data_IF_402724866721
#
_entry.id   IF_402724866721
#
_cell.length_a   1.000
_cell.length_b   1.000
_cell.length_c   1.000
_cell.angle_alpha   90.00
_cell.angle_beta   90.00
_cell.angle_gamma   90.00
#
_symmetry.space_group_name_H-M   'P 1'
#
loop_
_entity.id
_entity.type
_entity.pdbx_description
1 polymer ?
#
# COMPACT_ATOMS: atom_id res chain seq x y z
N UNK A 1 1.78 -3.55 7.40
CA UNK A 1 3.52 -2.89 7.65
C UNK A 1 4.04 -1.54 6.85
N UNK A 2 5.37 -1.85 7.08
CA UNK A 2 5.94 -0.50 6.18
C UNK A 2 5.93 -0.76 5.13
N UNK A 3 5.29 0.42 4.17
CA UNK A 3 5.42 0.95 2.60
C UNK A 3 5.25 1.84 1.95
N UNK A 4 6.71 2.08 1.79
CA UNK A 4 6.87 3.44 0.73
C UNK A 4 5.81 3.63 0.18
N UNK A 5 5.46 5.44 0.58
CA UNK A 5 4.41 5.68 0.14
C UNK A 5 2.99 5.22 0.91
N UNK A 6 3.09 4.28 1.73
CA UNK A 6 1.91 3.56 2.60
C UNK A 6 1.21 5.19 2.91
N UNK A 7 0.26 4.63 3.47
CA UNK A 7 -0.95 5.50 3.67
C UNK A 7 -1.73 4.80 5.18
N UNK A 8 -0.99 4.73 5.85
CA UNK A 8 -1.20 3.98 7.20
C UNK A 8 -1.98 5.05 8.56
N UNK A 9 -1.43 6.38 8.21
CA UNK A 9 -1.20 7.68 9.38
C UNK A 9 -3.00 8.34 8.56
N UNK A 10 -3.71 7.78 7.52
CA UNK A 10 -4.32 8.64 6.95
C UNK A 10 -5.66 7.29 6.19
N UNK A 11 -5.14 6.72 6.61
CA UNK A 11 -6.09 5.04 5.79
C UNK A 11 -7.37 4.67 6.50
N UNK A 12 -7.37 4.95 7.85
CA UNK A 12 -8.96 5.00 8.32
C UNK A 12 -9.92 6.02 8.15
N UNK A 13 -9.62 7.62 7.63
CA UNK A 13 -10.28 8.65 7.39
C UNK A 13 -10.79 8.25 5.74
N UNK A 14 -9.70 7.90 4.91
CA UNK A 14 -10.30 7.18 3.59
C UNK A 14 -10.84 6.38 3.17
N UNK A 15 -10.72 5.25 4.18
CA UNK A 15 -11.33 4.02 4.15
C UNK A 15 -12.87 4.78 4.54
N UNK A 16 -12.93 5.59 5.38
CA UNK A 16 -14.16 6.07 6.40
C UNK A 16 -14.78 6.46 4.83
N UNK A 17 -14.36 7.22 4.08
CA UNK A 17 -15.32 8.14 3.05
C UNK A 17 -15.57 6.46 1.44
N UNK A 18 -14.66 5.73 1.85
CA UNK A 18 -14.75 4.56 0.77
C UNK A 18 -16.26 4.09 1.19
N UNK A 19 -16.33 3.55 2.08
CA UNK A 19 -17.09 2.69 3.08
C UNK A 19 -18.83 3.56 2.74
N UNK A 20 -18.99 4.98 2.61
CA UNK A 20 -20.09 5.47 2.23
C UNK A 20 -20.65 5.06 1.22
N UNK A 21 -19.83 4.54 0.47
CA UNK A 21 -20.55 4.08 -0.95
C UNK A 21 -19.96 2.95 -1.48
N UNK A 22 -19.35 2.00 -0.60
CA UNK A 22 -18.87 0.11 -0.39
C UNK A 22 -19.89 -0.38 0.37
N UNK A 23 -20.65 0.23 1.62
CA UNK A 23 -21.39 -0.38 2.44
C UNK A 23 -22.93 -0.18 2.85
N UNK A 24 -23.27 0.19 2.24
CA UNK A 24 -24.91 0.77 2.82
C UNK A 24 -24.42 2.04 3.29
N UNK A 25 -24.06 3.31 1.97
CA UNK A 25 -24.23 4.71 2.71
C UNK A 25 -25.61 5.05 2.51
N UNK A 26 -25.72 5.81 1.73
CA UNK A 26 -26.79 7.07 1.26
C UNK A 26 -27.57 6.49 -0.07
N UNK A 27 -26.99 5.40 -0.46
CA UNK A 27 -27.66 4.52 -1.99
C UNK A 27 -28.16 3.40 -1.19
N UNK A 28 -28.27 2.74 -0.16
CA UNK A 28 -27.93 1.63 0.21
C UNK A 28 -27.39 0.23 -0.68
N UNK A 29 -26.96 0.56 -1.43
CA UNK A 29 -26.36 -0.40 -2.67
C UNK A 29 -24.92 -0.97 -2.05
N UNK A 30 -24.73 -1.81 -1.67
CA UNK A 30 -23.32 -2.90 -1.82
C UNK A 30 -22.37 -2.63 -3.19
N UNK A 31 -21.94 -2.20 -2.76
CA UNK A 31 -20.64 -2.38 -4.70
C UNK A 31 -19.50 -2.86 -3.98
N UNK A 32 -19.12 -3.34 -5.51
CA UNK A 32 -17.98 -3.85 -5.15
C UNK A 32 -16.74 -3.06 -4.98
N UNK A 33 -15.87 -3.24 -4.65
CA UNK A 33 -14.38 -2.49 -4.29
C UNK A 33 -13.25 -2.94 -5.03
N UNK A 34 -12.59 -2.57 -5.92
CA UNK A 34 -11.27 -2.72 -6.26
C UNK A 34 -10.39 -1.42 -5.94
N UNK A 35 -9.23 -1.93 -5.57
CA UNK A 35 -8.28 -1.42 -5.52
C UNK A 35 -7.06 -2.00 -6.47
N UNK A 36 -6.62 -0.48 -7.49
CA UNK A 36 -5.85 -0.83 -8.56
C UNK A 36 -4.41 -0.51 -8.56
N UNK A 37 -3.53 -0.36 -7.68
CA UNK A 37 -2.39 -0.01 -6.51
C UNK A 37 -2.60 -0.65 -5.14
N UNK A 38 -2.88 -1.91 -4.95
CA UNK A 38 -3.02 -1.78 -3.38
C UNK A 38 -2.04 -2.05 -2.38
N UNK A 39 -0.36 -1.81 -2.91
CA UNK A 39 0.69 -1.67 -1.46
C UNK A 39 0.77 -2.85 -0.80
N UNK A 40 0.70 -1.80 0.37
CA UNK A 40 0.70 -2.03 1.73
C UNK A 40 -0.62 -2.20 2.56
N UNK A 41 -1.86 -2.55 1.82
CA UNK A 41 -3.05 -2.73 1.54
C UNK A 41 -3.67 -2.00 2.67
N UNK A 42 -3.05 -0.48 3.39
CA UNK A 42 -3.08 0.25 4.78
C UNK A 42 -4.92 0.07 4.48
N UNK A 43 -5.22 0.70 3.48
CA UNK A 43 -6.72 1.03 2.67
C UNK A 43 -7.65 0.52 3.11
N UNK A 44 -7.30 -0.85 2.25
CA UNK A 44 -7.65 -1.99 1.47
C UNK A 44 -8.49 -2.72 2.91
N UNK A 45 -7.37 -3.12 3.77
CA UNK A 45 -7.80 -3.58 5.19
C UNK A 45 -8.71 -3.52 6.17
N UNK A 46 -9.55 -2.20 5.67
CA UNK A 46 -10.30 -1.25 6.42
C UNK A 46 -11.54 -0.79 5.77
N UNK A 47 -11.72 -1.20 4.39
CA UNK A 47 -12.55 -1.52 3.38
C UNK A 47 -13.62 -1.97 3.47
N UNK A 48 -14.84 -1.77 3.70
CA UNK A 48 -15.97 -2.79 3.58
C UNK A 48 -16.36 -3.26 2.35
N UNK A 49 -16.47 -4.44 1.89
CA UNK A 49 -17.37 -4.30 0.41
C UNK A 49 -17.24 -6.18 0.47
N UNK A 50 -18.61 -6.82 -0.26
CA UNK A 50 -18.98 -8.20 -0.46
C UNK A 50 -17.58 -8.30 -1.39
N UNK A 51 -17.35 -8.02 -2.42
CA UNK A 51 -16.44 -8.09 -3.53
C UNK A 51 -15.51 -7.45 -3.43
N UNK A 52 -14.00 -7.72 -2.52
CA UNK A 52 -12.63 -7.34 -2.88
C UNK A 52 -11.76 -7.42 -3.67
N UNK A 53 -11.57 -6.42 -4.96
CA UNK A 53 -10.74 -6.84 -5.37
C UNK A 53 -9.15 -6.20 -5.30
N UNK A 54 -8.19 -6.21 -5.18
CA UNK A 54 -6.48 -5.93 -4.56
C UNK A 54 -5.64 -5.69 -5.63
N UNK A 55 -5.29 -5.21 -6.39
CA UNK A 55 -4.18 -5.74 -7.70
C UNK A 55 -2.62 -4.84 -6.87
N UNK A 56 -2.19 -5.10 -7.61
CA UNK A 56 -0.47 -4.06 -7.66
C UNK A 56 0.00 -5.19 -8.95
N UNK A 57 1.38 -4.21 -9.37
CA UNK A 57 2.12 -4.63 -10.54
C UNK A 57 3.33 -5.11 -10.01
N UNK A 58 3.43 -5.24 -8.32
CA UNK A 58 4.93 -5.79 -7.57
C UNK A 58 4.28 -7.46 -7.12
N UNK A 59 4.74 -8.36 -8.45
CA UNK A 59 4.85 -9.67 -7.96
C UNK A 59 4.97 -10.91 -6.83
N UNK A 60 6.14 -10.19 -5.84
CA UNK A 60 6.50 -10.77 -4.78
C UNK A 60 5.80 -10.03 -3.65
N UNK A 61 5.04 -8.81 -3.74
CA UNK A 61 4.57 -7.97 -2.64
C UNK A 61 2.79 -8.68 -2.65
N UNK A 62 2.12 -8.96 -3.79
CA UNK A 62 1.05 -10.34 -3.67
C UNK A 62 1.16 -11.67 -3.92
N UNK A 63 2.43 -12.01 -3.91
CA UNK A 63 2.68 -13.73 -3.55
C UNK A 63 2.39 -13.47 -1.79
N UNK A 64 3.21 -12.30 -0.96
CA UNK A 64 2.99 -12.14 0.27
C UNK A 64 1.83 -12.22 0.54
N UNK A 65 0.86 -11.31 -0.19
CA UNK A 65 -0.64 -11.38 0.38
C UNK A 65 -1.50 -12.55 0.38
N UNK A 66 -1.45 -13.40 -1.07
CA UNK A 66 -1.50 -14.45 -1.09
C UNK A 66 -0.94 -15.74 -0.49
N UNK A 67 -0.07 -15.78 -0.10
CA UNK A 67 0.64 -16.66 0.91
C UNK A 67 0.11 -16.27 2.80
N UNK A 68 -0.38 -14.74 2.58
CA UNK A 68 -0.86 -15.08 4.66
C UNK A 68 -2.19 -15.00 4.39
N UNK A 69 -2.97 -15.36 3.26
CA UNK A 69 -4.67 -16.00 3.26
C UNK A 69 -4.60 -17.37 3.37
N UNK A 70 -3.67 -17.54 2.85
CA UNK A 70 -3.47 -19.23 2.76
C UNK A 70 -2.36 -20.11 3.81
N UNK A 71 -2.17 -19.37 5.46
CA UNK A 71 -2.07 -19.91 6.30
C UNK A 71 -0.23 -19.29 6.19
N UNK A 72 0.15 -18.94 5.46
CA UNK A 72 2.08 -18.82 5.36
C UNK A 72 2.10 -17.78 6.40
N UNK A 73 2.85 -17.97 7.46
CA UNK A 73 3.32 -17.02 8.81
C UNK A 73 4.40 -16.54 8.27
N UNK A 74 4.89 -15.41 8.63
CA UNK A 74 6.33 -14.66 8.47
C UNK A 74 6.57 -14.56 9.69
N UNK A 75 8.36 -14.82 9.45
CA UNK A 75 9.58 -15.37 10.72
C UNK A 75 9.20 -14.30 11.61
N UNK A 76 10.07 -14.55 12.71
CA UNK A 76 9.48 -13.39 13.82
C UNK A 76 10.85 -12.80 13.76
N UNK A 77 12.08 -13.27 13.10
CA UNK A 77 13.31 -12.47 12.87
C UNK A 77 13.92 -13.04 11.18
N UNK A 78 14.86 -11.72 11.01
CA UNK A 78 15.36 -12.19 9.63
C UNK A 78 16.94 -11.85 10.31
N UNK A 79 17.98 -12.04 9.60
CA UNK A 79 19.22 -11.56 9.79
C UNK A 79 19.38 -11.06 8.72
N UNK A 80 21.11 -10.18 8.88
CA UNK A 80 21.13 -9.46 7.65
C UNK A 80 21.62 -10.47 6.35
N UNK A 81 22.42 -11.19 6.94
CA UNK A 81 22.54 -12.34 6.15
C UNK A 81 21.47 -13.25 5.32
N UNK A 82 20.64 -13.41 5.86
CA UNK A 82 19.12 -14.03 5.46
C UNK A 82 18.60 -13.07 4.52
N UNK A 83 18.61 -11.59 4.88
CA UNK A 83 18.23 -10.81 4.44
C UNK A 83 18.89 -10.38 2.82
N UNK A 84 20.08 -10.55 3.04
CA UNK A 84 21.02 -10.69 1.38
C UNK A 84 21.03 -11.90 1.04
N UNK A 85 20.90 -13.16 1.29
CA UNK A 85 20.54 -14.46 0.33
C UNK A 85 19.00 -14.44 0.05
N UNK A 86 17.95 -13.71 0.70
CA UNK A 86 16.77 -13.31 -0.15
C UNK A 86 16.70 -12.42 -1.11
N UNK A 87 17.30 -11.40 -1.07
CA UNK A 87 17.62 -10.64 -1.97
C UNK A 87 18.36 -10.71 -3.17
N UNK A 88 19.22 -11.95 -3.27
CA UNK A 88 19.68 -12.87 -4.36
C UNK A 88 18.67 -14.20 -5.20
N UNK A 89 18.17 -14.51 -4.22
CA UNK A 89 17.44 -15.73 -4.42
C UNK A 89 15.98 -15.27 -4.41
N UNK A 90 15.31 -14.42 -4.80
CA UNK A 90 13.92 -13.81 -4.81
C UNK A 90 13.00 -14.86 -4.87
N UNK A 91 13.28 -15.70 -6.36
CA UNK A 91 12.30 -16.78 -6.70
C UNK A 91 12.49 -17.63 -5.81
N UNK A 92 12.98 -17.87 -4.60
CA UNK A 92 12.62 -19.46 -4.06
C UNK A 92 11.56 -19.19 -3.37
N UNK A 93 11.46 -18.42 -2.12
CA UNK A 93 10.11 -18.18 -2.00
C UNK A 93 9.45 -16.63 -1.56
N UNK A 94 8.68 -16.46 -3.28
CA UNK A 94 8.58 -15.21 -3.07
C UNK A 94 7.20 -14.31 -2.22
N UNK A 95 6.71 -15.68 -1.25
CA UNK A 95 5.82 -14.46 -0.19
C UNK A 95 7.12 -14.46 0.90
N UNK A 96 7.77 -14.81 1.28
CA UNK A 96 8.89 -14.64 2.44
C UNK A 96 9.95 -13.10 1.70
N UNK A 97 9.86 -13.12 -0.07
CA UNK A 97 10.50 -12.27 -0.52
C UNK A 97 9.95 -11.10 -0.64
N UNK A 98 8.56 -11.04 -0.40
CA UNK A 98 7.80 -9.98 -0.60
C UNK A 98 7.56 -9.48 0.72
N UNK A 99 7.77 -10.01 1.54
CA UNK A 99 7.42 -9.57 3.45
C UNK A 99 8.67 -8.74 3.72
N UNK A 100 10.33 -9.60 3.64
CA UNK A 100 11.38 -9.12 3.58
C UNK A 100 11.73 -8.04 2.67
N UNK A 101 11.31 -7.95 1.65
CA UNK A 101 11.59 -6.76 0.94
C UNK A 101 11.41 -5.07 1.02
N UNK A 102 10.25 -5.94 1.73
CA UNK A 102 8.81 -4.51 2.04
C UNK A 102 9.35 -4.38 3.68
N UNK A 103 9.16 -5.19 4.50
CA UNK A 103 8.88 -5.59 5.54
C UNK A 103 10.36 -5.20 6.51
N UNK A 104 11.13 -5.50 6.04
CA UNK A 104 12.61 -5.94 7.13
C UNK A 104 13.30 -4.64 6.26
N UNK A 105 13.11 -4.03 5.59
CA UNK A 105 13.84 -3.00 4.92
C UNK A 105 13.86 -1.43 5.00
N UNK A 106 14.52 -0.33 5.12
CA UNK A 106 14.40 0.62 5.53
C UNK A 106 13.71 1.53 4.52
N UNK A 107 12.85 2.03 5.45
CA UNK A 107 11.25 2.71 5.08
C UNK A 107 10.42 2.30 4.27
N UNK A 108 10.62 0.93 4.05
CA UNK A 108 9.49 -0.14 3.24
C UNK A 108 9.99 0.33 2.24
N UNK A 109 10.92 0.46 1.68
CA UNK A 109 11.44 0.63 0.00
C UNK A 109 11.99 -0.78 0.08
N UNK A 110 11.45 -1.58 -0.90
CA UNK A 110 11.73 -3.13 -2.04
C UNK A 110 13.38 -2.95 -2.00
N UNK A 111 13.74 -3.64 -1.23
CA UNK A 111 15.31 -4.29 -0.31
C UNK A 111 16.43 -2.99 -0.78
N UNK A 112 15.35 -1.47 0.18
CA UNK A 112 16.46 -0.18 0.50
C UNK A 112 17.74 -0.26 0.87
N UNK A 113 18.07 -1.69 2.15
CA UNK A 113 18.48 -1.53 2.43
C UNK A 113 18.21 -2.47 4.16
N UNK A 114 18.87 -3.05 4.50
CA UNK A 114 18.34 -3.81 5.73
C UNK A 114 18.12 -2.97 6.92
N UNK A 115 16.83 -3.27 7.46
CA UNK A 115 15.81 -2.15 8.58
C UNK A 115 16.90 -2.81 10.05
N UNK A 116 17.73 -2.21 10.69
CA UNK A 116 18.19 -2.18 11.88
C UNK A 116 18.00 -1.18 12.80
N UNK A 117 18.47 -1.28 13.88
CA UNK A 117 18.30 -0.11 15.36
C UNK A 117 20.37 -0.02 14.99
N UNK A 118 19.97 1.70 14.92
CA UNK A 118 22.47 1.98 15.20
C UNK A 118 22.34 1.59 16.74
N UNK A 119 21.97 1.42 16.90
CA UNK A 119 22.13 0.59 18.85
C UNK A 119 23.07 -0.51 19.43
N UNK A 120 23.39 -1.44 17.98
CA UNK A 120 23.46 -2.47 17.79
C UNK A 120 23.00 -3.81 17.80
N UNK A 121 23.81 -4.88 16.85
CA UNK A 121 23.08 -6.49 16.91
C UNK A 121 22.77 -5.89 15.17
N UNK A 122 22.80 -6.92 14.61
CA UNK A 122 22.45 -6.83 13.11
C UNK A 122 21.23 -7.74 12.99
N UNK A 123 20.18 -7.36 14.07
CA UNK A 123 19.02 -8.83 14.22
C UNK A 123 17.62 -7.52 13.71
N UNK A 124 17.27 -7.64 13.06
CA UNK A 124 15.72 -7.14 12.48
C UNK A 124 14.75 -8.18 13.58
N UNK A 125 14.96 -8.48 14.76
CA UNK A 125 14.14 -9.41 15.46
C UNK A 125 13.79 -9.78 16.87
N UNK A 126 14.37 -8.96 17.60
CA UNK A 126 14.41 -9.09 19.23
C UNK A 126 15.20 -8.05 19.61
N UNK A 127 13.60 -6.98 20.23
CA UNK A 127 13.79 -6.29 20.93
C UNK A 127 13.79 -6.58 22.34
N UNK A 128 15.41 -6.01 22.97
CA UNK A 128 15.14 -6.30 24.75
C UNK A 128 14.08 -5.13 25.30
N UNK A 129 13.76 -5.44 25.95
CA UNK A 129 12.61 -4.32 26.36
C UNK A 129 13.66 -2.77 26.57
N UNK A 130 13.49 -1.86 25.85
CA UNK A 130 13.48 -0.83 26.41
C UNK A 130 14.71 0.19 25.40
N UNK A 131 14.95 -0.66 24.26
CA UNK A 131 16.07 0.18 23.22
C UNK A 131 16.08 -0.22 21.69
N UNK A 132 15.58 -1.23 21.22
CA UNK A 132 15.74 -1.65 19.42
C UNK A 132 14.50 -1.62 19.38
N UNK A 133 13.98 -1.09 17.86
CA UNK A 133 12.86 -1.21 16.87
C UNK A 133 12.85 -2.14 16.24
N UNK A 134 11.89 -3.68 16.46
CA UNK A 134 11.79 -4.62 16.02
C UNK A 134 10.89 -4.76 14.81
N UNK A 135 11.72 -3.77 13.88
CA UNK A 135 11.10 -3.84 12.34
C UNK A 135 10.55 -5.23 11.51
N UNK A 136 10.97 -6.33 12.20
CA UNK A 136 10.29 -7.33 11.46
C UNK A 136 9.27 -7.91 12.59
N UNK A 137 9.16 -8.18 13.74
CA UNK A 137 8.20 -7.96 14.31
C UNK A 137 6.98 -7.04 14.30
N UNK A 138 7.23 -5.88 14.34
CA UNK A 138 5.98 -4.73 13.85
C UNK A 138 5.61 -4.98 12.46
N UNK A 139 6.31 -5.82 11.02
CA UNK A 139 5.68 -5.91 10.02
C UNK A 139 4.93 -7.23 9.90
N UNK A 140 5.47 -8.15 10.92
CA UNK A 140 4.47 -9.42 11.09
C UNK A 140 3.14 -8.80 11.97
N UNK A 141 3.14 -8.03 12.81
CA UNK A 141 2.17 -7.74 13.98
C UNK A 141 0.99 -6.82 12.76
N UNK A 142 1.86 -5.62 12.14
CA UNK A 142 1.22 -4.83 10.97
C UNK A 142 -0.03 -5.87 10.24
N UNK A 143 1.01 -6.86 9.26
CA UNK A 143 0.40 -8.17 8.50
C UNK A 143 -0.81 -8.67 8.85
N UNK A 144 -0.43 -9.33 9.67
CA UNK A 144 -1.54 -9.96 10.76
C UNK A 144 -2.96 -9.24 10.86
N UNK A 145 -2.60 -7.87 11.51
CA UNK A 145 -3.93 -7.08 11.87
C UNK A 145 -4.78 -6.54 10.11
N UNK A 146 -3.66 -6.29 9.05
CA UNK A 146 -4.78 -6.05 7.89
C UNK A 146 -5.22 -6.97 7.23
N UNK A 147 -4.63 -8.07 7.20
CA UNK A 147 -5.20 -9.63 6.90
C UNK A 147 -6.57 -9.49 7.24
N UNK A 148 -6.86 -9.28 8.91
CA UNK A 148 -8.36 -9.80 9.21
C UNK A 148 -9.63 -9.09 8.13
N UNK A 149 -9.23 -7.96 7.48
CA UNK A 149 -10.08 -7.14 6.62
C UNK A 149 -9.54 -7.67 5.20
N UNK A 150 -8.87 -8.13 4.86
CA UNK A 150 -8.47 -9.07 3.39
C UNK A 150 -8.76 -10.57 3.60
N UNK A 151 -9.64 -11.07 4.45
CA UNK A 151 -9.38 -12.48 3.90
C UNK A 151 -10.35 -12.84 2.83
N UNK A 152 -11.21 -12.41 2.73
CA UNK A 152 -12.14 -12.59 1.47
C UNK A 152 -11.78 -11.78 0.07
N UNK A 153 -10.80 -11.09 -0.29
CA UNK A 153 -9.93 -10.38 -0.85
C UNK A 153 -9.66 -11.30 -2.03
N UNK A 154 -10.14 -11.23 -3.35
CA UNK A 154 -8.52 -11.61 -4.55
C UNK A 154 -7.68 -10.25 -4.82
N UNK A 155 -6.67 -11.60 -4.43
CA UNK A 155 -5.32 -10.35 -4.58
C UNK A 155 -4.75 -11.22 -6.58
N UNK A 156 -4.41 -9.93 -7.45
CA UNK A 156 -4.46 -9.76 -8.76
C UNK A 156 -3.06 -8.89 -8.63
N UNK A 157 -2.22 -9.80 -9.95
CA UNK A 157 -0.74 -9.07 -10.29
C UNK A 157 -1.01 -8.46 -11.45
N UNK A 158 -1.22 -7.56 -11.63
CA UNK A 158 -0.54 -6.92 -13.01
C UNK A 158 -0.76 -5.45 -13.04
N UNK A 159 -0.62 -5.02 -14.95
CA UNK A 159 -1.03 -3.66 -14.67
C UNK A 159 -2.49 -3.33 -14.46
N UNK A 160 -2.45 -2.08 -13.91
CA UNK A 160 -3.51 -1.72 -13.43
C UNK A 160 -5.12 -1.61 -14.79
N UNK A 161 -4.93 -1.16 -15.59
CA UNK A 161 -5.41 -1.40 -16.98
C UNK A 161 -6.24 -2.70 -17.24
N UNK A 162 -5.66 -3.82 -16.79
CA UNK A 162 -5.79 -5.44 -17.27
C UNK A 162 -6.82 -5.76 -16.23
N UNK A 163 -6.95 -5.32 -15.45
CA UNK A 163 -8.16 -5.44 -13.83
C UNK A 163 -9.43 -5.60 -14.65
N UNK A 164 -9.76 -7.23 -14.24
CA UNK A 164 -11.40 -6.72 -14.24
C UNK A 164 -11.67 -6.18 -12.97
N UNK A 165 -12.83 -5.28 -13.73
CA UNK A 165 -13.79 -4.58 -12.56
C UNK A 165 -14.79 -4.73 -12.89
N UNK A 166 -15.61 -5.48 -11.91
CA UNK A 166 -17.20 -5.58 -11.50
C UNK A 166 -17.84 -4.27 -11.86
N UNK A 167 -19.15 -4.48 -12.19
CA UNK A 167 -20.09 -3.07 -12.98
C UNK A 167 -20.55 -2.38 -11.64
N UNK A 168 -20.70 -1.15 -11.43
CA UNK A 168 -20.57 0.05 -10.83
C UNK A 168 -20.01 -0.26 -9.28
N UNK A 169 -18.47 -1.09 -9.25
CA UNK A 169 -17.97 -0.81 -8.66
C UNK A 169 -17.36 0.55 -8.09
N UNK A 170 -16.68 0.55 -7.07
CA UNK A 170 -16.18 1.42 -6.18
C UNK A 170 -14.42 1.47 -6.59
N UNK A 171 -13.84 2.16 -7.13
CA UNK A 171 -12.35 2.09 -7.60
C UNK A 171 -11.30 2.88 -6.89
N UNK A 172 -10.86 2.60 -6.22
CA UNK A 172 -9.53 3.65 -5.59
C UNK A 172 -8.47 3.07 -5.95
N UNK A 173 -7.66 4.34 -6.51
CA UNK A 173 -6.47 4.11 -6.62
C UNK A 173 -5.19 5.42 -5.99
N UNK A 174 -3.87 4.57 -5.88
CA UNK A 174 -3.05 5.38 -5.02
C UNK A 174 -1.63 5.15 -5.90
N UNK A 175 -1.48 5.72 -7.19
CA UNK A 175 -0.43 5.63 -8.71
C UNK A 175 1.11 6.18 -7.97
N UNK A 176 1.78 5.50 -8.02
CA UNK A 176 2.82 6.88 -8.25
C UNK A 176 3.14 7.96 -8.06
N UNK A 177 3.02 8.98 -7.60
CA UNK A 177 3.65 10.38 -7.56
C UNK A 177 4.05 11.11 -8.59
N UNK A 178 3.65 11.88 -9.09
CA UNK A 178 4.26 12.22 -10.44
C UNK A 178 5.53 13.03 -9.89
N UNK A 179 5.45 13.24 -8.64
CA UNK A 179 6.91 14.10 -8.57
C UNK A 179 7.87 13.27 -7.01
N UNK A 180 7.57 12.04 -6.99
CA UNK A 180 7.92 11.16 -5.95
C UNK A 180 9.00 10.83 -6.21
N UNK A 181 9.75 9.51 -5.39
CA UNK A 181 11.19 8.96 -6.12
C UNK A 181 10.75 7.81 -6.94
N UNK A 182 11.89 7.53 -8.25
CA UNK A 182 10.90 6.81 -9.17
C UNK A 182 11.16 5.11 -8.54
N UNK A 183 9.88 4.60 -8.34
CA UNK A 183 9.81 3.24 -8.12
C UNK A 183 10.51 2.33 -8.91
N UNK A 184 10.41 1.28 -8.23
CA UNK A 184 11.39 0.35 -8.95
C UNK A 184 10.79 -0.53 -10.18
N UNK A 185 9.41 -0.05 -10.50
CA UNK A 185 8.47 -0.87 -11.85
C UNK A 185 8.62 -0.08 -12.98
N UNK A 186 9.92 0.94 -12.99
CA UNK A 186 9.39 1.83 -13.97
C UNK A 186 9.32 3.15 -14.29
N UNK A 187 8.87 3.91 -15.35
CA UNK A 187 8.19 5.21 -15.57
C UNK A 187 6.70 4.84 -15.69
N UNK A 188 6.15 5.76 -14.73
CA UNK A 188 4.31 5.72 -14.72
C UNK A 188 3.85 6.49 -15.89
N UNK A 189 3.43 6.54 -17.11
CA UNK A 189 2.80 7.47 -17.86
C UNK A 189 1.11 8.59 -17.13
N UNK A 190 1.48 9.21 -16.52
CA UNK A 190 0.39 9.93 -15.76
C UNK A 190 -0.59 10.41 -16.75
N UNK A 191 -0.75 10.70 -17.97
CA UNK A 191 -1.56 11.13 -18.32
C UNK A 191 -2.66 9.96 -19.24
N UNK A 192 -1.76 9.11 -19.37
CA UNK A 192 -2.80 7.88 -19.64
C UNK A 192 -3.60 7.07 -18.40
N UNK A 193 -3.14 7.11 -17.27
CA UNK A 193 -3.48 7.08 -15.59
C UNK A 193 -4.58 8.15 -15.84
N UNK A 194 -4.69 9.28 -16.09
CA UNK A 194 -6.02 10.12 -15.75
C UNK A 194 -7.21 9.74 -16.64
N UNK A 195 -6.74 9.43 -18.17
CA UNK A 195 -7.52 9.48 -19.43
C UNK A 195 -8.08 7.73 -18.64
N UNK A 196 -7.45 7.15 -18.33
CA UNK A 196 -8.20 5.54 -17.62
C UNK A 196 -9.12 5.86 -16.96
N UNK A 197 -9.07 6.52 -15.79
CA UNK A 197 -9.59 6.87 -14.84
C UNK A 197 -11.04 7.96 -15.01
N UNK A 198 -11.40 8.63 -16.22
CA UNK A 198 -12.39 9.38 -16.53
C UNK A 198 -13.30 8.30 -17.61
N UNK A 199 -12.25 7.35 -18.26
CA UNK A 199 -12.83 6.13 -18.67
C UNK A 199 -13.86 5.34 -17.85
N UNK A 200 -13.66 5.33 -16.85
CA UNK A 200 -13.96 3.99 -15.88
C UNK A 200 -15.27 5.23 -15.06
N UNK A 201 -15.35 6.31 -14.88
CA UNK A 201 -16.27 6.77 -14.62
C UNK A 201 -17.63 7.25 -15.46
N UNK A 202 -17.31 7.44 -16.58
CA UNK A 202 -18.14 7.52 -17.84
C UNK A 202 -18.62 5.90 -17.66
N UNK A 203 -18.21 4.62 -17.31
CA UNK A 203 -18.46 3.31 -17.57
C UNK A 203 -19.75 3.17 -16.18
N UNK A 204 -19.65 4.07 -15.21
CA UNK A 204 -20.34 4.15 -14.29
C UNK A 204 -19.86 3.70 -12.83
N UNK A 205 -18.42 3.60 -13.14
CA UNK A 205 -18.08 3.58 -11.68
C UNK A 205 -17.44 4.80 -10.71
N UNK A 206 -17.82 4.25 -9.29
CA UNK A 206 -17.16 5.60 -8.49
C UNK A 206 -15.69 5.43 -8.18
N UNK A 207 -14.85 6.52 -8.46
CA UNK A 207 -13.72 6.48 -8.46
C UNK A 207 -13.18 7.72 -7.12
N UNK A 208 -12.13 6.94 -6.59
CA UNK A 208 -11.50 8.04 -5.67
C UNK A 208 -9.55 7.61 -5.94
N UNK A 209 -9.37 8.87 -5.74
CA UNK A 209 -7.68 8.61 -6.61
C UNK A 209 -6.51 9.51 -5.05
N UNK A 210 -5.90 8.69 -4.60
CA UNK A 210 -5.12 9.60 -3.82
C UNK A 210 -3.90 10.28 -4.66
N UNK A 211 -3.42 11.74 -4.58
CA UNK A 211 -2.56 11.60 -5.63
C UNK A 211 -2.52 13.22 -4.59
N UNK A 212 -1.39 14.38 -4.81
CA UNK A 212 -0.99 15.89 -4.46
C UNK A 212 -1.99 16.70 -5.42
N UNK A 213 -1.70 16.47 -7.03
CA UNK A 213 -2.89 17.46 -8.15
C UNK A 213 -3.14 16.47 -8.54
N UNK A 214 -4.07 17.20 -8.88
CA UNK A 214 -5.51 15.86 -10.33
C UNK A 214 -5.63 17.02 -11.23
N UNK A 215 -6.09 16.83 -12.43
CA UNK A 215 -6.47 17.60 -13.81
C UNK A 215 -7.67 18.73 -12.98
N UNK A 216 -8.05 19.72 -13.21
CA UNK A 216 -9.10 19.95 -13.05
C UNK A 216 -10.24 20.16 -13.01
N UNK A 217 -10.99 18.70 -13.72
CA UNK A 217 -12.40 18.24 -13.79
C UNK A 217 -12.26 17.15 -12.62
N UNK A 218 -11.20 16.95 -11.99
CA UNK A 218 -11.30 16.31 -10.85
C UNK A 218 -11.60 17.07 -9.40
N UNK A 219 -12.36 16.55 -8.72
CA UNK A 219 -12.89 17.38 -7.65
C UNK A 219 -12.54 16.84 -6.42
N UNK A 220 -11.16 17.71 -5.56
CA UNK A 220 -10.56 17.39 -4.20
C UNK A 220 -11.84 17.39 -3.34
N UNK A 221 -12.06 15.92 -2.38
CA UNK A 221 -12.86 15.69 -1.31
C UNK A 221 -12.54 15.82 -0.19
N UNK A 222 -11.33 15.30 0.07
CA UNK A 222 -10.61 15.43 1.43
C UNK A 222 -9.15 15.81 0.81
N UNK A 223 -8.32 16.84 2.01
CA UNK A 223 -7.68 16.71 2.16
C UNK A 223 -6.69 16.21 3.78
N UNK A 224 -5.54 16.48 3.66
CA UNK A 224 -4.76 16.33 5.35
C UNK A 224 -3.15 16.88 4.85
N UNK A 225 -2.70 17.76 6.04
CA UNK A 225 -1.55 17.94 5.56
C UNK A 225 -0.72 17.31 6.36
N UNK A 226 0.96 17.33 6.05
CA UNK A 226 1.34 16.20 6.97
C UNK A 226 3.11 17.24 6.91
N UNK A 227 3.81 17.78 7.94
CA UNK A 227 4.73 17.95 7.90
C UNK A 227 5.89 17.02 8.16
N UNK A 228 7.15 16.99 6.90
CA UNK A 228 7.94 16.27 7.06
C UNK A 228 9.40 17.12 7.43
N UNK A 229 9.60 16.94 8.32
CA UNK A 229 10.77 16.97 9.16
C UNK A 229 11.75 16.44 7.74
N UNK A 230 12.44 17.15 6.99
CA UNK A 230 13.62 16.64 6.31
C UNK A 230 15.14 16.64 7.61
N UNK A 231 16.14 16.20 7.49
CA UNK A 231 17.54 15.87 7.98
C UNK A 231 17.18 17.10 8.72
N UNK A 232 18.03 16.63 10.00
CA UNK A 232 18.74 17.62 11.65
C UNK A 232 19.35 18.63 10.86
N UNK A 233 20.01 19.12 9.32
CA UNK A 233 20.70 19.78 9.55
C UNK A 233 20.29 21.43 8.95
N UNK A 234 18.85 20.90 8.19
CA UNK A 234 18.18 22.43 7.71
C UNK A 234 17.02 22.76 8.07
N UNK A 235 16.57 22.93 9.57
CA UNK A 235 15.45 23.22 9.79
C UNK A 235 14.45 23.06 8.90
N UNK A 236 14.18 23.13 7.69
CA UNK A 236 13.13 22.79 6.45
C UNK A 236 12.11 22.17 6.74
N UNK A 237 10.64 22.51 7.57
CA UNK A 237 9.68 21.56 7.22
C UNK A 237 8.60 21.56 6.18
N UNK A 238 9.16 20.74 5.24
CA UNK A 238 8.36 20.27 4.13
C UNK A 238 6.72 19.92 4.36
N UNK A 239 6.01 20.67 4.27
CA UNK A 239 4.65 20.13 4.36
C UNK A 239 3.65 19.66 3.00
N UNK A 240 4.09 18.88 3.24
CA UNK A 240 3.26 17.46 1.58
C UNK A 240 1.40 17.37 2.40
N UNK A 241 1.29 17.64 1.41
CA UNK A 241 -0.64 17.83 1.46
C UNK A 241 -1.13 16.48 0.73
N UNK A 242 -2.14 15.37 1.53
CA UNK A 242 -2.26 14.37 0.89
C UNK A 242 -3.80 15.07 0.31
N UNK A 243 -4.38 14.18 -0.73
CA UNK A 243 -6.00 14.66 -1.14
C UNK A 243 -6.17 13.45 -1.15
N UNK A 244 -7.58 13.45 -1.66
CA UNK A 244 -8.63 12.53 -1.92
C UNK A 244 -9.23 13.28 -3.21
N UNK A 245 -9.25 12.52 -4.12
CA UNK A 245 -10.23 13.19 -5.74
C UNK A 245 -10.70 12.37 -6.27
N UNK A 246 -12.02 12.60 -6.30
CA UNK A 246 -13.02 12.10 -7.13
C UNK A 246 -13.64 12.88 -9.06
N UNK A 247 -14.22 11.68 -9.49
CA UNK A 247 -14.76 12.48 -10.72
C UNK A 247 -15.86 11.61 -10.78
#
# INVERSE_FOLDING_TARGET
MQYMGGKCLISNEIALIINTHTWGGLDEEHRPFVSLFCGGCAIEAKVKADIKICNDIHPYLIAMWKGLQNGWTPPDAISKEEYQYIKAHKDENPALTGFVGFGCSFGGKWFGGYAHDKRGDDYCGQAKRGAMRDYCGEAKSTTAKDLTGLKSATFVCGDYRDVVIPEHSVVYADPPYEKSTKYSTGDFDHTAFWDYMRQLAKQGHKIFISEEHAPDDFKCIWHKEKIRTLKKDDNVNMIRTERLWTI
#
